data_IF_429982597270
#
_entry.id   IF_429982597270
#
_cell.length_a   1.000
_cell.length_b   1.000
_cell.length_c   1.000
_cell.angle_alpha   90.00
_cell.angle_beta   90.00
_cell.angle_gamma   90.00
#
_symmetry.space_group_name_H-M   'P 1'
#
loop_
_entity.id
_entity.type
_entity.pdbx_description
1 polymer ?
#
# COMPACT_ATOMS: atom_id res chain seq x y z
N UNK A 1 3.27 -4.40 10.79
CA UNK A 1 4.08 -3.57 9.84
C UNK A 1 3.05 -3.15 8.47
N UNK A 2 3.36 -2.30 8.49
CA UNK A 2 2.60 -1.04 7.39
C UNK A 2 3.45 -0.99 6.26
N UNK A 3 2.70 -1.43 5.35
CA UNK A 3 3.63 -0.29 3.86
C UNK A 3 2.69 0.79 2.83
N UNK A 4 3.42 1.19 2.38
CA UNK A 4 2.94 2.24 1.45
C UNK A 4 3.09 1.92 0.20
N UNK A 5 1.99 0.96 -0.32
CA UNK A 5 2.34 0.46 -1.88
C UNK A 5 2.08 1.53 -2.81
N UNK A 6 2.87 1.69 -3.99
CA UNK A 6 3.10 2.57 -4.84
C UNK A 6 2.71 1.70 -6.24
N UNK A 7 1.66 1.97 -6.88
CA UNK A 7 1.04 1.03 -8.29
C UNK A 7 1.25 2.16 -9.15
N UNK A 8 1.89 1.74 -10.22
CA UNK A 8 1.92 2.75 -11.57
C UNK A 8 1.32 1.37 -12.37
N UNK A 9 0.20 2.42 -13.40
CA UNK A 9 -0.52 1.56 -14.05
C UNK A 9 -0.59 1.83 -15.14
N UNK A 10 0.42 0.17 -15.86
CA UNK A 10 1.05 0.33 -17.13
C UNK A 10 -0.19 0.11 -18.33
N UNK A 11 0.65 1.60 -19.30
CA UNK A 11 0.05 2.03 -20.40
C UNK A 11 -0.35 2.84 -20.11
N UNK A 12 -0.75 3.32 -19.18
CA UNK A 12 -1.67 4.53 -18.36
C UNK A 12 -3.25 4.09 -18.15
N UNK A 13 -3.46 2.74 -17.98
CA UNK A 13 -4.51 1.99 -18.66
C UNK A 13 -5.35 1.73 -17.64
N UNK A 14 -5.66 2.99 -16.32
CA UNK A 14 -6.42 2.60 -15.31
C UNK A 14 -7.78 2.10 -15.74
N UNK A 15 -8.49 1.97 -16.46
CA UNK A 15 -9.90 1.51 -16.85
C UNK A 15 -9.72 -0.40 -16.44
N UNK A 16 -8.68 -0.77 -17.31
CA UNK A 16 -8.45 -2.49 -17.35
C UNK A 16 -8.59 -2.91 -15.79
N UNK A 17 -7.48 -1.98 -14.70
CA UNK A 17 -7.31 -1.82 -13.51
C UNK A 17 -8.65 -2.17 -12.98
N UNK A 18 -9.38 -0.81 -13.19
CA UNK A 18 -11.02 -0.92 -12.77
C UNK A 18 -11.91 -1.79 -12.89
N UNK A 19 -11.93 -2.51 -14.17
CA UNK A 19 -12.62 -3.77 -14.10
C UNK A 19 -12.11 -4.83 -14.14
N UNK A 20 -10.98 -5.19 -13.40
CA UNK A 20 -10.55 -6.45 -13.01
C UNK A 20 -11.14 -6.14 -11.61
N UNK A 21 -10.88 -5.26 -10.67
CA UNK A 21 -11.31 -4.77 -9.57
C UNK A 21 -12.89 -4.82 -9.74
N UNK A 22 -13.94 -4.61 -10.50
CA UNK A 22 -15.23 -4.94 -10.25
C UNK A 22 -15.45 -6.31 -10.25
N UNK A 23 -14.57 -7.40 -10.80
CA UNK A 23 -14.93 -8.28 -11.77
C UNK A 23 -13.95 -9.60 -10.24
N UNK A 24 -12.97 -9.26 -10.06
CA UNK A 24 -12.50 -10.19 -8.46
C UNK A 24 -12.59 -9.42 -7.24
N UNK A 25 -12.57 -8.22 -7.25
CA UNK A 25 -12.17 -7.22 -5.85
C UNK A 25 -10.69 -7.47 -6.10
N UNK A 26 -10.10 -6.86 -4.80
CA UNK A 26 -8.80 -6.33 -4.69
C UNK A 26 -8.03 -7.85 -4.45
N UNK A 27 -8.37 -8.99 -3.99
CA UNK A 27 -7.74 -10.62 -4.05
C UNK A 27 -6.48 -10.51 -3.03
N UNK A 28 -6.69 -9.72 -2.33
CA UNK A 28 -5.92 -9.78 -1.23
C UNK A 28 -5.18 -11.27 -0.28
N UNK A 29 -4.72 -11.73 -0.23
CA UNK A 29 -4.71 -12.72 0.56
C UNK A 29 -4.87 -13.16 1.97
N UNK A 30 -5.08 -13.94 2.56
CA UNK A 30 -5.20 -13.63 4.72
C UNK A 30 -4.18 -13.47 4.67
N UNK A 31 -4.36 -12.48 5.80
CA UNK A 31 -2.88 -11.50 6.40
C UNK A 31 -2.41 -10.72 5.70
N UNK A 32 -2.61 -10.30 4.99
CA UNK A 32 -2.65 -8.66 3.91
C UNK A 32 -4.07 -7.96 4.20
N UNK A 33 -3.76 -6.53 4.86
CA UNK A 33 -5.29 -6.12 5.27
C UNK A 33 -5.10 -4.89 4.38
N UNK A 34 -6.26 -4.62 3.81
CA UNK A 34 -6.22 -3.22 3.40
C UNK A 34 -6.63 -2.33 4.14
N UNK A 35 -6.20 -1.07 4.38
CA UNK A 35 -6.45 0.01 5.13
C UNK A 35 -7.10 1.66 4.71
N UNK A 36 -6.42 1.56 3.33
CA UNK A 36 -6.93 3.30 2.60
C UNK A 36 -6.04 3.00 1.46
N UNK A 37 -6.75 3.78 0.50
CA UNK A 37 -6.04 4.27 -0.78
C UNK A 37 -5.61 6.07 -1.55
N UNK A 38 -5.43 5.75 -2.15
CA UNK A 38 -5.65 7.11 -3.03
C UNK A 38 -4.86 7.03 -4.29
N UNK A 39 -5.56 7.78 -5.35
CA UNK A 39 -5.29 7.83 -6.81
C UNK A 39 -4.65 9.25 -7.32
N UNK A 40 -3.62 8.83 -7.81
CA UNK A 40 -3.26 10.39 -8.68
C UNK A 40 -4.38 11.14 -9.38
N UNK A 41 -4.49 12.10 -9.49
CA UNK A 41 -5.83 13.09 -10.31
C UNK A 41 -5.49 12.70 -11.71
N UNK A 42 -4.47 12.26 -12.12
CA UNK A 42 -3.55 11.90 -13.52
C UNK A 42 -4.33 10.26 -14.07
N UNK A 43 -4.30 9.48 -13.32
CA UNK A 43 -5.00 8.64 -13.07
C UNK A 43 -3.66 7.80 -13.22
N UNK A 44 -2.39 8.13 -13.02
CA UNK A 44 -1.33 7.44 -12.90
C UNK A 44 -0.56 6.19 -12.00
N UNK A 45 -1.18 6.82 -11.15
CA UNK A 45 -0.24 5.94 -9.91
C UNK A 45 -1.76 6.23 -8.78
N UNK A 46 -1.77 4.79 -7.73
CA UNK A 46 -2.44 4.54 -7.06
C UNK A 46 -1.54 3.98 -5.72
N UNK A 47 -2.19 4.99 -4.82
CA UNK A 47 -1.10 4.27 -3.20
C UNK A 47 -1.87 4.16 -2.30
N UNK A 48 -1.76 2.71 -1.62
CA UNK A 48 -1.88 2.27 -0.83
C UNK A 48 -1.96 1.67 0.57
N UNK A 49 -2.50 2.04 1.03
CA UNK A 49 -2.17 1.75 2.45
C UNK A 49 -2.35 0.36 3.14
N UNK A 50 -1.16 -0.70 3.13
CA UNK A 50 -1.60 -2.17 3.35
C UNK A 50 -0.86 -2.36 5.13
N UNK A 51 -1.55 -3.53 5.47
CA UNK A 51 -0.82 -3.94 6.88
C UNK A 51 -0.60 -5.54 6.48
N UNK A 52 0.68 -5.71 7.10
CA UNK A 52 0.67 -7.32 7.25
C UNK A 52 2.48 -8.02 7.96
N UNK A 53 2.09 -8.71 8.78
CA UNK A 53 3.39 -9.52 9.70
C UNK A 53 4.08 -9.88 8.81
N UNK A 54 3.62 -10.45 7.63
CA UNK A 54 4.42 -11.47 6.46
C UNK A 54 4.29 -10.30 5.43
N UNK A 55 5.89 -9.80 4.78
CA UNK A 55 6.14 -9.20 3.84
C UNK A 55 5.98 -9.88 2.54
N UNK A 56 6.22 -11.44 2.38
CA UNK A 56 5.95 -12.33 1.29
C UNK A 56 4.60 -12.56 0.65
N UNK A 57 3.63 -12.27 1.51
CA UNK A 57 2.11 -12.27 1.01
C UNK A 57 1.82 -11.16 0.03
N UNK A 58 2.64 -9.51 0.20
CA UNK A 58 2.73 -8.49 -0.92
C UNK A 58 3.19 -8.69 -2.30
N UNK A 59 3.90 -9.52 -2.48
CA UNK A 59 4.79 -10.45 -3.53
C UNK A 59 3.13 -11.20 -3.96
N UNK A 60 2.97 -11.86 -3.03
CA UNK A 60 1.68 -13.25 -3.81
C UNK A 60 0.35 -12.21 -4.02
N UNK A 61 0.35 -11.30 -3.60
CA UNK A 61 -1.27 -10.13 -4.25
C UNK A 61 -0.65 -8.95 -5.28
N UNK A 62 0.40 -9.27 -5.23
CA UNK A 62 0.82 -8.28 -6.49
C UNK A 62 1.18 -9.26 -7.70
N UNK A 63 1.51 -10.56 -7.59
CA UNK A 63 0.94 -11.60 -9.01
C UNK A 63 0.02 -11.70 -9.20
N UNK A 64 -1.24 -11.15 -8.82
CA UNK A 64 -2.37 -11.22 -9.38
C UNK A 64 -2.65 -10.12 -10.56
N UNK A 65 -1.70 -8.85 -10.29
CA UNK A 65 -1.76 -7.76 -10.81
C UNK A 65 -0.66 -7.52 -12.15
N UNK A 66 0.51 -7.90 -11.94
CA UNK A 66 1.35 -7.77 -12.25
C UNK A 66 1.50 -7.07 -14.21
N UNK A 67 0.74 -8.05 -14.66
CA UNK A 67 0.09 -7.63 -15.87
C UNK A 67 -0.14 -6.38 -16.20
N UNK A 68 -1.09 -5.89 -15.32
CA UNK A 68 -1.59 -4.28 -14.95
C UNK A 68 -1.01 -2.98 -14.39
N UNK A 69 0.01 -3.91 -13.48
CA UNK A 69 0.43 -2.77 -12.39
C UNK A 69 1.47 -3.25 -12.62
N UNK A 70 2.24 -2.08 -12.03
CA UNK A 70 3.80 -1.94 -11.68
C UNK A 70 3.97 -1.45 -9.94
N UNK A 71 4.78 -2.16 -9.09
CA UNK A 71 4.66 -2.03 -7.77
C UNK A 71 5.69 -1.51 -7.04
N UNK A 72 5.85 -0.75 -6.75
CA UNK A 72 6.70 -0.92 -4.91
C UNK A 72 6.18 -0.68 -3.60
N UNK A 73 6.38 -1.40 -2.56
CA UNK A 73 6.63 -1.29 -1.63
C UNK A 73 7.60 -0.67 -0.93
N UNK A 74 6.82 0.36 0.08
CA UNK A 74 7.40 0.88 1.02
C UNK A 74 7.44 0.77 2.45
N UNK A 75 8.16 0.52 3.38
CA UNK A 75 8.01 0.16 4.57
C UNK A 75 7.35 1.51 5.09
N UNK A 76 6.43 1.74 5.93
CA UNK A 76 6.44 3.16 6.48
C UNK A 76 5.61 2.71 7.74
N UNK A 77 5.92 3.84 8.77
CA UNK A 77 5.42 4.19 10.24
C UNK A 77 4.48 5.27 9.93
N UNK A 78 3.51 5.90 10.70
CA UNK A 78 2.38 7.13 11.47
C UNK A 78 3.50 8.12 11.65
N UNK A 79 3.24 8.73 11.35
CA UNK A 79 3.97 10.36 11.53
C UNK A 79 3.96 10.48 13.15
N UNK A 80 3.05 9.54 14.09
CA UNK A 80 2.94 9.87 15.60
C UNK A 80 3.83 8.76 15.73
N UNK A 81 3.80 7.78 15.34
CA UNK A 81 4.84 6.64 15.76
C UNK A 81 6.12 7.21 15.59
N UNK A 82 6.71 7.85 14.66
CA UNK A 82 7.85 8.26 14.40
C UNK A 82 8.32 9.50 15.29
N UNK A 83 7.53 10.34 15.73
CA UNK A 83 7.62 11.29 16.41
C UNK A 83 7.84 10.75 18.07
N UNK A 84 7.38 9.83 18.30
CA UNK A 84 7.73 9.12 19.56
C UNK A 84 8.88 9.06 19.66
N UNK A 85 10.20 8.16 18.45
CA UNK A 85 11.56 7.75 18.22
C UNK A 85 12.27 9.27 18.85
N UNK A 86 11.42 10.42 18.65
CA UNK A 86 12.55 11.48 19.00
C UNK A 86 12.08 12.36 20.33
N UNK A 87 10.36 12.05 20.91
CA UNK A 87 10.62 12.81 22.30
C UNK A 87 11.71 12.44 23.44
N UNK A 88 11.43 14.07 24.06
CA UNK A 88 12.35 13.94 25.33
C UNK A 88 11.88 12.91 26.07
N UNK A 89 12.59 12.29 27.00
CA UNK A 89 12.82 11.61 27.98
C UNK A 89 11.52 12.08 29.07
N UNK A 90 10.99 11.42 29.61
CA UNK A 90 9.56 11.81 30.50
C UNK A 90 9.88 12.62 31.42
N UNK A 91 11.18 12.12 32.05
CA UNK A 91 11.27 13.06 33.15
C UNK A 91 11.67 14.47 33.15
N UNK A 92 12.72 14.56 31.85
CA UNK A 92 12.80 15.30 31.26
C UNK A 92 11.85 16.68 30.83
N UNK A 93 10.92 16.14 30.68
CA UNK A 93 9.68 16.68 29.99
C UNK A 93 8.78 17.48 31.01
N UNK A 94 8.62 17.08 31.94
CA UNK A 94 7.82 17.37 32.81
C UNK A 94 8.27 18.53 33.53
#
# INVERSE_FOLDING_TARGET
>A
MLFMVIERFRNRDAAAVYARFRERGRMAPDGLTYLDSWVETNQDRCFQLMETDDPALLEVWAASWADLVDFEFVPVRTSRENAALFAPAPDASS
#
